data_IF_859763419077
#
_entry.id   IF_859763419077
#
_cell.length_a   1.000
_cell.length_b   1.000
_cell.length_c   1.000
_cell.angle_alpha   90.00
_cell.angle_beta   90.00
_cell.angle_gamma   90.00
#
_symmetry.space_group_name_H-M   'P 1'
#
loop_
_entity.id
_entity.type
_entity.pdbx_description
1 polymer ?
#
# COMPACT_ATOMS: atom_id res chain seq x y z
N UNK A 1 14.13 2.66 -10.17
CA UNK A 1 13.80 1.30 -8.84
C UNK A 1 14.20 1.76 -7.68
N UNK A 2 13.42 2.44 -7.06
CA UNK A 2 14.27 1.98 -5.59
C UNK A 2 12.88 0.81 -4.57
N UNK A 3 13.49 0.91 -3.26
CA UNK A 3 12.83 -0.70 -2.52
C UNK A 3 13.04 0.11 -1.18
N UNK A 4 11.87 0.44 -0.69
CA UNK A 4 12.09 1.05 0.50
C UNK A 4 11.31 0.00 1.74
N UNK A 5 11.39 -0.40 2.73
CA UNK A 5 11.25 -0.53 4.02
C UNK A 5 10.30 0.02 4.92
N UNK A 6 9.02 0.12 5.25
CA UNK A 6 8.25 0.78 5.98
C UNK A 6 7.78 0.44 7.30
N UNK A 7 7.36 -0.56 7.45
CA UNK A 7 7.16 -1.92 8.54
C UNK A 7 6.47 -3.09 8.55
N UNK A 8 6.97 -3.80 9.19
CA UNK A 8 6.40 -5.49 9.21
C UNK A 8 6.69 -6.04 8.00
N UNK A 9 5.58 -6.12 6.95
CA UNK A 9 6.08 -7.25 5.60
C UNK A 9 5.54 -5.63 4.34
N UNK A 10 5.40 -4.19 5.23
CA UNK A 10 4.88 -3.48 4.33
C UNK A 10 6.22 -2.65 3.53
N UNK A 11 6.51 -3.30 2.11
CA UNK A 11 7.39 -2.52 1.48
C UNK A 11 6.85 -1.53 0.69
N UNK A 12 7.72 -0.51 0.10
CA UNK A 12 7.37 0.72 -1.03
C UNK A 12 7.71 -0.02 -2.42
N UNK A 13 7.70 -0.07 -3.52
CA UNK A 13 8.72 -0.17 -4.44
C UNK A 13 8.28 0.94 -5.53
N UNK A 14 9.28 1.55 -6.13
CA UNK A 14 8.81 2.81 -6.85
C UNK A 14 9.84 2.62 -8.24
N UNK A 15 9.35 2.76 -9.52
CA UNK A 15 9.44 2.66 -10.86
C UNK A 15 9.43 4.12 -11.48
N UNK A 16 9.43 4.03 -12.60
CA UNK A 16 9.49 5.61 -13.38
C UNK A 16 7.91 5.39 -13.93
N UNK A 17 7.35 6.08 -13.11
CA UNK A 17 5.79 6.54 -13.59
C UNK A 17 4.82 5.64 -12.76
N UNK A 18 5.08 4.68 -11.98
CA UNK A 18 4.09 3.62 -11.18
C UNK A 18 4.67 3.35 -9.73
N UNK A 19 4.12 3.07 -8.97
CA UNK A 19 4.45 2.69 -7.84
C UNK A 19 3.98 1.25 -7.35
N UNK A 20 4.26 0.30 -6.24
CA UNK A 20 3.89 -0.82 -5.77
C UNK A 20 3.64 -1.01 -4.02
N UNK A 21 2.69 -1.44 -3.39
CA UNK A 21 2.97 -1.20 -1.99
C UNK A 21 2.57 -2.80 -1.86
N UNK A 22 3.27 -3.26 -0.71
CA UNK A 22 3.13 -4.62 -1.01
C UNK A 22 2.45 -4.56 1.18
N UNK A 23 1.24 -5.50 1.01
CA UNK A 23 1.28 -5.85 2.62
C UNK A 23 1.12 -4.97 3.92
N UNK A 24 0.39 -3.81 3.33
CA UNK A 24 0.36 -2.83 4.09
C UNK A 24 -0.44 -3.08 6.00
N UNK A 25 0.45 -2.69 6.56
CA UNK A 25 -0.05 -3.04 8.01
C UNK A 25 -0.63 -1.17 9.25
N UNK A 26 0.16 -0.74 8.74
CA UNK A 26 0.38 0.78 9.32
C UNK A 26 0.90 1.74 8.47
N UNK A 27 0.56 2.97 8.72
CA UNK A 27 1.16 3.99 7.98
C UNK A 27 2.17 4.18 8.96
N UNK A 28 3.89 4.90 8.38
CA UNK A 28 4.76 5.03 9.32
C UNK A 28 5.37 6.46 9.04
N UNK A 29 6.19 7.08 9.68
CA UNK A 29 6.96 8.60 9.49
C UNK A 29 8.18 8.17 8.79
N UNK A 30 8.20 9.34 7.76
CA UNK A 30 9.41 9.17 7.22
C UNK A 30 10.45 10.18 8.10
N UNK A 31 11.88 10.22 7.61
CA UNK A 31 12.86 10.86 8.47
C UNK A 31 12.36 12.40 8.30
N UNK A 32 11.80 13.21 7.87
CA UNK A 32 10.84 14.38 7.37
C UNK A 32 9.59 14.69 7.90
N UNK A 33 9.48 13.72 8.66
CA UNK A 33 8.25 14.17 9.54
C UNK A 33 6.96 13.34 9.10
N UNK A 34 6.72 13.41 7.83
CA UNK A 34 5.33 13.02 7.06
C UNK A 34 5.42 11.88 7.28
N UNK A 35 3.95 10.97 6.81
CA UNK A 35 3.70 9.49 6.82
C UNK A 35 4.26 9.16 5.22
N UNK A 36 4.46 7.75 4.82
CA UNK A 36 4.98 7.17 3.55
C UNK A 36 3.89 7.06 3.29
N UNK A 37 2.22 7.04 3.82
CA UNK A 37 1.43 6.99 2.68
C UNK A 37 0.75 7.98 2.50
N UNK A 38 -0.15 8.22 3.58
CA UNK A 38 -1.10 8.99 3.38
C UNK A 38 -0.01 11.05 2.92
N UNK A 39 0.86 11.09 3.30
CA UNK A 39 1.29 12.03 3.10
C UNK A 39 2.33 12.24 1.84
N UNK A 40 2.71 11.05 1.50
CA UNK A 40 3.60 11.23 -0.02
C UNK A 40 3.04 10.22 -1.20
N UNK A 41 2.67 8.41 -0.54
CA UNK A 41 1.86 8.09 -1.81
C UNK A 41 0.88 8.11 -2.43
N UNK A 42 -0.02 9.12 -2.02
CA UNK A 42 -1.53 9.30 -2.39
C UNK A 42 -1.18 10.40 -3.04
N UNK A 43 -0.36 11.26 -2.55
CA UNK A 43 0.00 12.10 -3.34
C UNK A 43 0.25 12.58 -4.56
N UNK A 44 1.23 11.26 -5.04
CA UNK A 44 1.90 10.95 -6.24
C UNK A 44 0.84 11.17 -7.27
N UNK A 45 1.07 11.47 -9.18
CA UNK A 45 0.20 11.06 -9.94
C UNK A 45 0.37 10.17 -10.20
N UNK A 46 1.44 9.20 -10.32
CA UNK A 46 1.49 7.87 -11.15
C UNK A 46 0.93 6.78 -10.29
N UNK A 47 0.78 5.82 -11.26
CA UNK A 47 0.02 4.64 -11.48
C UNK A 47 0.27 4.35 -9.38
N UNK A 48 -0.51 3.11 -8.78
CA UNK A 48 -0.54 2.97 -7.44
C UNK A 48 -0.96 1.50 -7.60
N UNK A 49 0.11 0.19 -7.60
CA UNK A 49 -0.46 -0.70 -7.31
C UNK A 49 -0.02 -1.64 -5.71
N UNK A 50 -1.29 -1.76 -5.59
CA UNK A 50 -1.82 -2.44 -4.12
C UNK A 50 -1.61 -3.77 -3.60
N UNK A 51 -0.45 -4.40 -3.18
CA UNK A 51 -0.78 -6.24 -3.38
C UNK A 51 -0.68 -6.21 -1.69
N UNK A 52 -1.41 -7.66 -1.69
CA UNK A 52 -1.95 -8.01 -0.45
C UNK A 52 -1.67 -9.73 -0.36
N UNK A 53 -0.84 -9.93 0.00
CA UNK A 53 -0.07 -11.60 -0.20
C UNK A 53 -1.36 -12.87 1.03
N UNK A 54 -1.98 -12.23 1.45
CA UNK A 54 -2.96 -12.89 2.35
C UNK A 54 -3.45 -12.02 3.42
N UNK A 55 -4.77 -12.80 3.89
CA UNK A 55 -5.96 -11.82 4.93
C UNK A 55 -5.33 -11.34 6.50
N UNK A 56 -4.18 -11.75 6.98
CA UNK A 56 -3.88 -12.05 8.15
C UNK A 56 -3.98 -10.43 8.58
N UNK A 57 -4.58 -9.69 9.80
CA UNK A 57 -4.00 -8.23 9.70
C UNK A 57 -3.10 -7.31 9.72
N UNK A 58 -1.82 -8.60 10.04
CA UNK A 58 -0.38 -8.01 9.79
C UNK A 58 0.24 -7.78 8.46
N UNK A 59 -0.93 -8.18 7.45
CA UNK A 59 -0.85 -7.87 6.02
C UNK A 59 -1.83 -6.98 5.20
N UNK A 60 -3.19 -7.45 5.99
CA UNK A 60 -4.28 -6.60 5.10
C UNK A 60 -4.99 -6.17 6.21
N UNK A 61 -4.94 -4.66 5.74
CA UNK A 61 -5.21 -3.42 6.77
C UNK A 61 -6.33 -2.71 5.68
N UNK A 62 -8.23 -3.10 5.77
CA UNK A 62 -9.11 -2.51 5.43
C UNK A 62 -8.71 -1.24 4.79
N UNK A 63 -8.36 -0.42 5.86
CA UNK A 63 -7.78 1.34 5.20
C UNK A 63 -7.43 1.12 4.04
N UNK A 64 -6.94 0.08 3.70
CA UNK A 64 -6.45 0.49 1.78
C UNK A 64 -7.01 0.65 0.82
N UNK A 65 -8.42 -0.12 1.32
CA UNK A 65 -10.01 -0.35 0.33
C UNK A 65 -10.14 1.72 0.07
N UNK A 66 -9.89 2.81 1.18
CA UNK A 66 -10.39 4.20 1.11
C UNK A 66 -9.02 4.50 0.34
N UNK A 67 -8.11 4.25 0.21
CA UNK A 67 -7.18 5.18 -0.84
C UNK A 67 -7.88 5.25 -2.49
N UNK A 68 -8.61 4.46 -2.57
CA UNK A 68 -9.55 4.87 -4.16
C UNK A 68 -10.34 6.14 -4.18
N UNK A 69 -10.47 6.61 -2.93
CA UNK A 69 -11.55 7.83 -2.72
C UNK A 69 -10.65 9.07 -2.84
N UNK A 70 -8.85 9.04 -2.49
CA UNK A 70 -8.63 10.09 -2.71
C UNK A 70 -7.45 9.92 -3.90
N UNK A 71 -7.43 8.89 -4.67
CA UNK A 71 -6.41 8.70 -5.72
C UNK A 71 -7.16 8.08 -6.76
N UNK A 72 -7.47 8.36 -7.96
CA UNK A 72 -8.29 7.52 -8.77
C UNK A 72 -7.85 6.69 -9.77
N UNK A 73 -6.55 6.46 -9.40
CA UNK A 73 -5.43 5.55 -10.51
C UNK A 73 -4.34 4.94 -9.22
N UNK A 74 -5.56 3.84 -8.69
CA UNK A 74 -5.13 3.28 -7.42
C UNK A 74 -5.69 1.27 -8.34
N UNK A 75 -5.01 0.73 -8.30
CA UNK A 75 -5.24 -1.12 -8.68
C UNK A 75 -4.88 -1.95 -7.70
N UNK A 76 -6.09 -2.97 -7.39
CA UNK A 76 -5.93 -3.26 -6.30
C UNK A 76 -5.42 -5.28 -6.94
N UNK A 77 -4.73 -5.87 -6.10
CA UNK A 77 -3.92 -6.99 -6.81
C UNK A 77 -3.73 -7.85 -5.49
N UNK A 78 -4.87 -8.90 -4.86
CA UNK A 78 -4.47 -9.22 -3.36
C UNK A 78 -5.01 -11.31 -4.10
N UNK A 79 -4.23 -11.60 -3.25
CA UNK A 79 -4.29 -12.97 -3.21
C UNK A 79 -6.07 -13.42 -3.36
N UNK A 80 -6.47 -14.46 -4.15
CA UNK A 80 -7.73 -14.87 -3.85
C UNK A 80 -8.55 -15.42 -2.82
N UNK A 81 -7.29 -15.80 -1.32
CA UNK A 81 -7.60 -15.94 -0.12
C UNK A 81 -8.01 -14.74 0.58
N UNK A 82 -7.83 -13.49 0.45
CA UNK A 82 -7.91 -12.08 0.60
C UNK A 82 -9.54 -12.04 0.43
N UNK A 83 -10.22 -12.57 -0.41
CA UNK A 83 -11.43 -12.43 -0.78
C UNK A 83 -12.25 -13.25 0.08
N UNK A 84 -11.74 -14.74 -0.09
CA UNK A 84 -12.45 -15.93 0.50
C UNK A 84 -12.54 -15.99 1.97
N UNK A 85 -11.85 -14.92 2.80
CA UNK A 85 -11.88 -15.18 4.50
C UNK A 85 -12.73 -14.40 4.69
N UNK A 86 -13.38 -15.27 5.84
CA UNK A 86 -14.53 -15.36 6.18
C UNK A 86 -14.31 -14.99 7.65
N UNK A 87 -13.43 -13.49 8.50
CA UNK A 87 -13.08 -13.17 9.55
C UNK A 87 -14.72 -12.81 9.85
#
# INVERSE_FOLDING_TARGET
MTVTYIFHSCYLLEFDGFSIVFDFYKDEKRDDGRFWISDYLLEKPEDLYVFCTHSHPDHFNPEILKWGLNKTNVKYIFSKEVMDSRE
#
